data_IF_404741253991
#
_entry.id   IF_404741253991
#
_cell.length_a   1.000
_cell.length_b   1.000
_cell.length_c   1.000
_cell.angle_alpha   90.00
_cell.angle_beta   90.00
_cell.angle_gamma   90.00
#
_symmetry.space_group_name_H-M   'P 1'
#
loop_
_entity.id
_entity.type
_entity.pdbx_description
1 polymer ?
#
# COMPACT_ATOMS: atom_id res chain seq x y z
N UNK A 1 -1.07 -52.84 -19.46
CA UNK A 1 -0.82 -51.07 -19.51
C UNK A 1 -2.01 -50.49 -18.66
N UNK A 2 -1.71 -49.78 -17.40
CA UNK A 2 -3.05 -49.22 -16.28
C UNK A 2 -3.33 -47.99 -17.16
N UNK A 3 -4.92 -48.32 -17.02
CA UNK A 3 -5.78 -47.27 -18.13
C UNK A 3 -6.26 -46.08 -17.07
N UNK A 4 -5.54 -44.67 -16.89
CA UNK A 4 -5.41 -43.83 -16.83
C UNK A 4 -7.04 -43.07 -16.24
N UNK A 5 -7.46 -43.09 -15.08
CA UNK A 5 -8.64 -42.44 -15.19
C UNK A 5 -8.78 -41.09 -14.97
N UNK A 6 -8.19 -40.49 -15.93
CA UNK A 6 -8.39 -38.64 -15.85
C UNK A 6 -9.37 -38.11 -15.94
N UNK A 7 -10.25 -37.33 -15.19
CA UNK A 7 -11.54 -36.69 -15.28
C UNK A 7 -11.26 -35.42 -16.11
N UNK A 8 -11.68 -34.93 -17.03
CA UNK A 8 -11.87 -33.82 -17.93
C UNK A 8 -12.83 -32.71 -17.24
N UNK A 9 -12.37 -31.47 -16.30
CA UNK A 9 -13.28 -31.30 -15.71
C UNK A 9 -13.03 -29.65 -16.45
N UNK A 10 -14.76 -29.42 -16.85
CA UNK A 10 -14.93 -28.07 -17.50
C UNK A 10 -14.62 -26.88 -16.61
N UNK A 11 -13.58 -26.05 -16.88
CA UNK A 11 -13.58 -24.65 -16.21
C UNK A 11 -14.45 -23.67 -16.80
N UNK A 12 -15.25 -23.03 -15.95
CA UNK A 12 -16.24 -21.86 -16.44
C UNK A 12 -15.66 -20.60 -16.45
N UNK A 13 -15.85 -20.25 -17.82
CA UNK A 13 -15.51 -19.32 -18.24
C UNK A 13 -15.56 -17.89 -17.35
N UNK A 14 -17.06 -18.15 -16.97
CA UNK A 14 -17.72 -16.68 -16.38
C UNK A 14 -17.01 -16.48 -14.63
N UNK A 15 -16.58 -17.43 -14.36
CA UNK A 15 -15.58 -17.32 -12.76
C UNK A 15 -14.37 -16.68 -12.56
N UNK A 16 -14.42 -15.93 -12.20
CA UNK A 16 -13.24 -15.53 -11.88
C UNK A 16 -12.19 -16.12 -11.30
N UNK A 17 -11.34 -16.71 -12.14
CA UNK A 17 -10.42 -17.99 -11.98
C UNK A 17 -9.29 -17.64 -11.06
N UNK A 18 -9.10 -16.43 -10.57
CA UNK A 18 -7.88 -15.79 -9.87
C UNK A 18 -8.50 -14.50 -9.07
N UNK A 19 -8.42 -14.53 -7.68
CA UNK A 19 -7.73 -13.71 -6.72
C UNK A 19 -7.02 -12.53 -6.96
N UNK A 20 -6.67 -11.53 -7.42
CA UNK A 20 -5.75 -10.94 -7.26
C UNK A 20 -5.64 -10.06 -6.39
N UNK A 21 -5.40 -10.54 -5.49
CA UNK A 21 -5.06 -9.81 -4.62
C UNK A 21 -3.29 -9.56 -4.47
N UNK A 22 -3.00 -7.74 -3.94
CA UNK A 22 -1.66 -7.84 -5.15
C UNK A 22 -1.70 -6.45 -3.45
N UNK A 23 -0.08 -6.39 -2.77
CA UNK A 23 0.17 -6.03 -1.33
C UNK A 23 1.43 -4.89 -2.20
N UNK A 24 1.16 -3.69 -1.58
CA UNK A 24 2.72 -2.70 -1.89
C UNK A 24 3.17 -2.27 -0.80
N UNK A 25 4.30 -2.48 -0.50
CA UNK A 25 5.34 -1.92 0.58
C UNK A 25 6.18 -0.76 0.73
N UNK A 26 5.56 -0.33 1.02
CA UNK A 26 6.66 0.60 1.64
C UNK A 26 7.39 1.27 2.79
N UNK A 27 8.53 0.20 2.57
CA UNK A 27 9.16 0.33 4.11
C UNK A 27 10.10 1.51 4.65
N UNK A 28 10.49 1.96 5.65
CA UNK A 28 11.36 2.99 6.03
C UNK A 28 11.26 4.46 5.19
N UNK A 29 10.15 5.14 5.19
CA UNK A 29 9.87 6.14 4.52
C UNK A 29 10.26 7.00 6.14
N UNK A 30 11.08 7.60 5.92
CA UNK A 30 11.81 8.82 6.77
C UNK A 30 10.98 9.92 6.34
N UNK A 31 10.56 11.14 7.23
CA UNK A 31 10.14 12.19 6.99
C UNK A 31 10.59 13.02 8.34
N UNK A 32 10.25 14.01 8.21
CA UNK A 32 10.45 15.12 9.37
C UNK A 32 9.06 15.90 9.54
N UNK A 33 8.28 15.90 10.73
CA UNK A 33 7.33 16.26 10.93
C UNK A 33 7.27 16.73 12.26
N UNK A 34 6.40 17.82 13.10
CA UNK A 34 6.02 18.23 14.21
C UNK A 34 5.73 17.21 14.59
N UNK A 35 5.61 16.59 16.05
CA UNK A 35 4.77 15.33 16.68
C UNK A 35 4.90 15.77 17.76
N UNK A 36 4.36 15.41 18.70
CA UNK A 36 4.16 15.62 20.15
C UNK A 36 3.26 16.36 21.13
N UNK A 37 3.03 15.71 22.28
CA UNK A 37 2.56 16.56 23.39
C UNK A 37 2.71 17.92 24.19
N UNK A 38 4.41 17.93 23.86
CA UNK A 38 5.15 19.05 25.07
C UNK A 38 5.13 20.06 24.14
N UNK A 39 5.62 21.19 24.73
CA UNK A 39 5.92 22.35 23.84
C UNK A 39 6.99 22.81 23.36
N UNK A 40 7.86 21.86 24.03
CA UNK A 40 9.60 21.39 23.53
C UNK A 40 9.32 20.85 21.74
N UNK A 41 8.45 20.08 21.63
CA UNK A 41 8.20 18.92 20.73
C UNK A 41 7.37 19.70 19.34
N UNK A 42 6.72 20.67 19.65
CA UNK A 42 6.25 21.62 18.80
C UNK A 42 6.95 22.54 18.01
N UNK A 43 8.28 23.11 18.39
CA UNK A 43 8.76 23.68 18.03
C UNK A 43 9.91 23.25 17.11
N UNK A 44 10.43 22.31 17.15
CA UNK A 44 11.27 21.54 16.47
C UNK A 44 10.80 20.28 15.47
N UNK A 45 11.19 20.27 14.09
CA UNK A 45 10.40 18.73 13.66
C UNK A 45 11.58 17.43 13.95
N UNK A 46 10.88 16.65 13.96
CA UNK A 46 11.78 15.02 13.87
C UNK A 46 11.29 14.16 13.21
N UNK A 47 12.37 13.38 13.30
CA UNK A 47 12.23 11.46 12.09
C UNK A 47 11.25 11.10 12.28
N UNK A 48 10.61 10.71 11.80
CA UNK A 48 9.41 9.34 12.22
C UNK A 48 9.97 8.91 10.59
N UNK A 49 9.82 7.12 11.10
CA UNK A 49 9.94 6.25 9.84
C UNK A 49 8.56 5.62 10.23
N UNK A 50 7.90 5.49 8.69
CA UNK A 50 6.99 4.94 8.59
C UNK A 50 6.75 3.71 7.56
N UNK A 51 6.02 3.19 8.03
CA UNK A 51 6.32 1.58 7.38
C UNK A 51 4.58 1.26 6.97
N UNK A 52 4.17 1.25 5.25
CA UNK A 52 3.20 0.92 5.05
C UNK A 52 2.77 -0.32 4.63
N UNK A 53 1.97 -0.49 4.30
CA UNK A 53 1.50 -1.92 3.83
C UNK A 53 0.04 -1.42 3.09
N UNK A 54 -0.65 -1.54 2.18
CA UNK A 54 -1.14 -1.35 1.06
C UNK A 54 -1.47 -2.70 0.35
N UNK A 55 -2.94 -3.07 0.71
CA UNK A 55 -3.42 -4.26 0.59
C UNK A 55 -4.64 -4.34 -0.47
N UNK A 56 -4.52 -4.37 -2.11
CA UNK A 56 -5.62 -3.86 -2.65
C UNK A 56 -5.71 -5.13 -3.81
N UNK A 57 -7.25 -5.38 -4.60
CA UNK A 57 -7.65 -5.79 -5.38
C UNK A 57 -7.98 -5.31 -6.83
N UNK A 58 -7.47 -6.35 -7.58
CA UNK A 58 -7.45 -5.39 -8.68
C UNK A 58 -7.95 -6.85 -9.78
N UNK A 59 -8.96 -6.89 -10.64
CA UNK A 59 -9.39 -7.24 -11.65
C UNK A 59 -8.60 -7.84 -12.40
N UNK A 60 -7.56 -7.05 -12.91
CA UNK A 60 -7.04 -7.39 -13.96
C UNK A 60 -5.39 -7.76 -13.41
N UNK A 61 -4.56 -7.98 -14.49
CA UNK A 61 -2.86 -8.62 -14.07
C UNK A 61 -2.62 -7.02 -14.27
N UNK A 62 -1.47 -6.93 -13.77
CA UNK A 62 -0.18 -5.93 -13.91
C UNK A 62 0.23 -5.50 -15.04
N UNK A 63 0.52 -4.29 -15.68
CA UNK A 63 0.95 -4.61 -16.78
C UNK A 63 2.70 -3.27 -16.91
N UNK A 64 3.59 -3.85 -16.62
CA UNK A 64 4.68 -2.98 -16.61
C UNK A 64 4.91 -1.87 -18.35
N UNK A 65 4.32 -1.74 -18.61
CA UNK A 65 3.97 -1.33 -19.67
C UNK A 65 2.83 -0.02 -19.66
N UNK A 66 1.79 0.05 -18.68
CA UNK A 66 1.05 0.77 -18.20
C UNK A 66 1.26 1.32 -16.61
N UNK A 67 1.07 2.42 -16.51
CA UNK A 67 1.27 2.87 -15.02
C UNK A 67 -0.20 2.95 -14.36
N UNK A 68 -1.36 3.19 -15.26
CA UNK A 68 -2.70 2.57 -14.88
C UNK A 68 -3.06 1.40 -14.61
N UNK A 69 -2.00 0.31 -15.21
CA UNK A 69 -2.27 -0.85 -14.46
C UNK A 69 -1.92 -0.93 -12.89
N UNK A 70 -1.69 -0.51 -12.65
CA UNK A 70 -1.15 -0.79 -10.95
C UNK A 70 -1.60 0.53 -9.72
N UNK A 71 -1.83 0.43 -8.66
CA UNK A 71 -1.94 1.32 -7.88
C UNK A 71 -0.38 2.50 -7.50
N UNK A 72 -0.58 3.73 -8.01
CA UNK A 72 0.78 4.35 -7.97
C UNK A 72 1.12 4.87 -6.52
N UNK A 73 2.41 4.30 -6.21
CA UNK A 73 3.02 4.17 -5.01
C UNK A 73 4.01 5.68 -4.98
N UNK A 74 3.59 6.28 -5.92
CA UNK A 74 4.59 7.50 -5.67
C UNK A 74 3.35 8.84 -5.31
N UNK A 75 2.30 8.35 -6.29
CA UNK A 75 0.72 9.01 -5.63
C UNK A 75 0.90 9.19 -4.41
N UNK A 76 0.92 7.93 -3.37
CA UNK A 76 0.75 7.61 -2.11
C UNK A 76 1.69 8.02 -1.32
N UNK A 77 3.07 8.45 -1.62
CA UNK A 77 4.60 8.56 -0.80
C UNK A 77 4.48 10.45 -0.72
N UNK A 78 3.58 10.95 -2.04
CA UNK A 78 2.70 12.34 -2.24
C UNK A 78 2.29 13.15 -1.30
N UNK A 79 0.78 12.25 -1.25
CA UNK A 79 0.06 12.52 -0.26
C UNK A 79 0.68 12.40 1.31
N UNK A 80 1.17 11.45 1.58
CA UNK A 80 1.68 11.32 2.76
C UNK A 80 1.96 12.49 3.18
N UNK A 81 3.81 12.58 2.40
CA UNK A 81 4.26 14.09 2.39
C UNK A 81 3.59 15.50 2.44
N UNK A 82 2.28 15.85 1.39
CA UNK A 82 1.43 16.23 2.06
C UNK A 82 0.42 16.77 3.17
N UNK A 83 0.30 15.92 3.90
CA UNK A 83 -0.05 15.47 4.72
C UNK A 83 0.34 16.11 6.09
N UNK A 84 2.13 15.30 6.65
CA UNK A 84 2.51 16.05 7.16
C UNK A 84 3.17 17.01 7.35
N UNK A 85 3.17 17.54 6.21
CA UNK A 85 3.99 18.72 6.06
C UNK A 85 3.33 20.28 7.09
N UNK A 86 2.22 20.36 6.76
CA UNK A 86 1.39 21.66 7.27
C UNK A 86 0.55 21.49 8.66
N UNK A 87 1.05 20.61 9.46
CA UNK A 87 -0.24 20.02 10.74
C UNK A 87 1.11 19.69 11.64
N UNK A 88 1.11 20.20 13.03
CA UNK A 88 1.41 19.74 14.24
C UNK A 88 0.29 18.46 14.59
N UNK A 89 0.69 17.26 15.18
CA UNK A 89 0.59 15.92 15.27
C UNK A 89 0.71 16.26 17.23
N UNK A 90 0.13 15.88 17.56
CA UNK A 90 -0.07 16.10 19.41
C UNK A 90 0.19 14.29 19.53
N UNK A 91 -0.19 13.32 18.86
CA UNK A 91 -0.10 12.09 19.18
C UNK A 91 0.33 11.37 17.95
N UNK A 92 1.00 10.31 18.06
CA UNK A 92 1.09 9.25 16.70
C UNK A 92 -0.45 8.72 16.45
N UNK A 93 -1.42 8.03 17.17
CA UNK A 93 -2.74 7.76 16.92
C UNK A 93 -3.28 8.81 16.33
N UNK A 94 -3.20 10.08 15.99
CA UNK A 94 -3.86 11.28 15.18
C UNK A 94 -3.55 11.22 13.91
N UNK A 95 -2.12 10.66 13.83
CA UNK A 95 -0.99 10.55 12.34
C UNK A 95 -1.64 9.36 11.68
N UNK A 96 -1.95 7.99 12.74
CA UNK A 96 -1.95 6.84 11.75
C UNK A 96 -3.73 7.00 11.61
#
# INVERSE_FOLDING_TARGET
>A
MKKNNLKIVKIDENKGLFNYEKKILINELILNLKLGYYDFEKQKPQKVKFSLEVNYEDKKPSNDKDLKSIVNYARIVKLIKKLVKNKHYNFLETLA
#
